data_IF_945754460787
#
_entry.id   IF_945754460787
#
_cell.length_a   1.000
_cell.length_b   1.000
_cell.length_c   1.000
_cell.angle_alpha   90.00
_cell.angle_beta   90.00
_cell.angle_gamma   90.00
#
_symmetry.space_group_name_H-M   'P 1'
#
loop_
_entity.id
_entity.type
_entity.pdbx_description
1 polymer ?
#
# COMPACT_ATOMS: atom_id res chain seq x y z
N UNK A 1 7.64 -29.65 -31.81
CA UNK A 1 8.10 -28.19 -31.68
C UNK A 1 7.09 -26.97 -31.16
N UNK A 2 7.43 -25.82 -30.11
CA UNK A 2 7.35 -24.90 -29.37
C UNK A 2 6.18 -24.92 -28.27
N UNK A 3 6.51 -24.82 -27.14
CA UNK A 3 5.53 -24.42 -26.27
C UNK A 3 5.59 -23.42 -25.81
N UNK A 4 4.45 -22.28 -26.12
CA UNK A 4 4.31 -20.75 -25.56
C UNK A 4 3.58 -20.98 -24.66
N UNK A 5 5.02 -20.70 -23.27
CA UNK A 5 4.20 -20.17 -22.25
C UNK A 5 4.10 -18.67 -21.99
N UNK A 6 3.32 -18.67 -22.00
CA UNK A 6 2.65 -17.25 -21.55
C UNK A 6 2.68 -17.11 -20.10
N UNK A 7 4.20 -16.71 -19.57
CA UNK A 7 4.69 -16.27 -18.53
C UNK A 7 3.78 -15.13 -18.21
N UNK A 8 2.40 -14.93 -17.78
CA UNK A 8 1.57 -14.22 -17.04
C UNK A 8 2.23 -13.57 -15.55
N UNK A 9 3.81 -12.50 -15.83
CA UNK A 9 4.33 -12.43 -14.24
C UNK A 9 2.98 -11.57 -13.25
N UNK A 10 2.66 -12.68 -12.39
CA UNK A 10 2.16 -12.75 -11.64
C UNK A 10 1.73 -11.64 -10.42
N UNK A 11 2.32 -10.27 -10.91
CA UNK A 11 2.13 -9.29 -10.35
C UNK A 11 0.21 -8.98 -10.56
N UNK A 12 -0.36 -8.77 -9.45
CA UNK A 12 -1.48 -8.51 -8.73
C UNK A 12 -1.02 -7.25 -8.67
N UNK A 13 -1.20 -6.17 -9.60
CA UNK A 13 -1.74 -4.90 -9.61
C UNK A 13 -2.70 -4.29 -8.67
N UNK A 14 -2.95 -4.51 -7.96
CA UNK A 14 -3.90 -3.83 -6.91
C UNK A 14 -3.76 -2.64 -6.95
N UNK A 15 -4.63 -1.36 -7.39
CA UNK A 15 -4.71 -0.26 -7.25
C UNK A 15 -5.83 -0.13 -5.60
N UNK A 16 -4.77 0.97 -5.20
CA UNK A 16 -5.58 1.56 -4.23
C UNK A 16 -6.99 2.00 -4.09
N UNK A 17 -7.10 2.57 -5.11
CA UNK A 17 -8.55 2.96 -5.57
C UNK A 17 -9.81 2.26 -5.38
N UNK A 18 -9.36 0.66 -5.65
CA UNK A 18 -10.13 -0.56 -5.77
C UNK A 18 -10.83 -1.01 -4.33
N UNK A 19 -9.89 -0.51 -3.35
CA UNK A 19 -10.06 -1.81 -2.08
C UNK A 19 -10.81 -0.90 -1.33
N UNK A 20 -12.18 -1.97 -0.53
CA UNK A 20 -13.31 -1.50 -0.08
C UNK A 20 -13.04 -0.89 1.64
N UNK A 21 -11.69 -1.84 2.36
CA UNK A 21 -11.51 -1.55 3.70
C UNK A 21 -10.30 -0.75 3.87
N UNK A 22 -9.70 0.34 4.75
CA UNK A 22 -8.45 0.61 5.10
C UNK A 22 -7.15 -0.52 5.16
N UNK A 23 -7.77 -1.42 5.77
CA UNK A 23 -6.73 -3.14 6.26
C UNK A 23 -6.29 -3.06 4.91
N UNK A 24 -7.39 -3.59 3.66
CA UNK A 24 -7.07 -4.25 2.41
C UNK A 24 -6.05 -3.18 1.83
N UNK A 25 -6.00 -1.71 1.77
CA UNK A 25 -5.14 -0.57 1.69
C UNK A 25 -3.94 -0.71 2.30
N UNK A 26 -3.77 -0.68 3.29
CA UNK A 26 -2.45 -0.98 4.07
C UNK A 26 -1.88 -2.12 3.34
N UNK A 27 -2.86 -3.29 3.10
CA UNK A 27 -2.41 -4.82 2.69
C UNK A 27 -1.64 -4.12 1.23
N UNK A 28 -1.90 -3.37 0.13
CA UNK A 28 -1.48 -3.07 -1.11
C UNK A 28 -0.53 -2.21 -0.90
N UNK A 29 -0.25 -1.46 0.10
CA UNK A 29 0.77 -0.97 0.34
C UNK A 29 1.82 -1.30 0.81
N UNK A 30 1.70 -2.42 1.30
CA UNK A 30 2.33 -3.21 1.93
C UNK A 30 3.30 -4.33 0.92
N UNK A 31 2.38 -4.73 -0.23
CA UNK A 31 2.61 -5.52 -1.07
C UNK A 31 3.70 -4.87 -1.84
N UNK A 32 3.41 -3.26 -2.49
CA UNK A 32 3.98 -2.59 -2.87
C UNK A 32 5.52 -2.33 -2.14
N UNK A 33 5.50 -2.66 -1.00
CA UNK A 33 6.23 -2.23 -0.57
C UNK A 33 7.76 -3.56 -0.72
N UNK A 34 7.09 -4.53 -0.52
CA UNK A 34 7.64 -5.96 -0.76
C UNK A 34 8.20 -6.17 -2.04
N UNK A 35 7.24 -6.06 -2.90
CA UNK A 35 7.69 -5.85 -4.45
C UNK A 35 9.04 -4.75 -4.86
N UNK A 36 8.77 -3.84 -4.25
CA UNK A 36 9.93 -3.04 -4.08
C UNK A 36 10.97 -3.36 -3.41
N UNK A 37 11.18 -4.66 -3.03
CA UNK A 37 12.38 -4.70 -1.65
C UNK A 37 12.66 -4.18 -0.67
N UNK A 38 11.54 -3.01 -0.67
CA UNK A 38 11.92 -2.32 0.97
C UNK A 38 11.62 -2.70 2.15
N UNK A 39 12.17 -2.37 2.94
CA UNK A 39 12.49 -3.14 4.48
C UNK A 39 10.98 -2.79 4.76
N UNK A 40 10.19 -3.64 5.72
CA UNK A 40 8.82 -3.62 6.16
C UNK A 40 8.95 -3.11 7.66
N UNK A 41 8.90 -1.91 8.52
CA UNK A 41 8.72 -1.72 9.83
C UNK A 41 7.91 -0.79 10.06
N UNK A 42 7.02 -0.61 11.18
CA UNK A 42 6.32 0.82 11.31
C UNK A 42 6.84 2.29 10.84
N UNK A 43 8.05 2.29 11.63
CA UNK A 43 8.28 3.73 10.97
C UNK A 43 8.75 4.15 9.27
N UNK A 44 8.95 2.61 8.37
CA UNK A 44 9.13 3.34 6.90
C UNK A 44 7.83 3.29 6.52
N UNK A 45 6.75 2.19 7.18
CA UNK A 45 5.76 2.31 6.69
C UNK A 45 5.01 3.73 6.60
N UNK A 46 5.04 4.16 8.10
CA UNK A 46 4.62 5.48 8.32
C UNK A 46 5.09 7.04 7.38
N UNK A 47 6.35 6.62 7.13
CA UNK A 47 7.56 7.35 6.44
C UNK A 47 7.08 7.83 4.85
N UNK A 48 6.77 6.49 4.19
CA UNK A 48 6.41 6.47 2.75
C UNK A 48 4.52 6.97 2.53
N UNK A 49 3.64 7.09 3.89
CA UNK A 49 2.48 7.52 3.82
C UNK A 49 2.63 9.15 3.92
N UNK A 50 3.36 9.63 4.81
CA UNK A 50 3.70 10.35 4.77
C UNK A 50 4.31 11.48 3.58
N UNK A 51 5.21 10.47 3.19
CA UNK A 51 5.90 11.51 1.72
C UNK A 51 4.64 11.15 0.89
N UNK A 52 3.72 10.44 1.04
CA UNK A 52 2.15 10.04 0.06
C UNK A 52 1.58 11.57 0.23
N UNK A 53 1.38 11.80 1.40
CA UNK A 53 0.45 12.86 1.91
C UNK A 53 1.31 14.66 1.45
N UNK A 54 2.53 14.64 1.75
CA UNK A 54 2.90 15.73 1.35
C UNK A 54 3.10 16.44 -0.17
N UNK A 55 2.45 15.15 -1.05
CA UNK A 55 2.59 15.32 -2.60
C UNK A 55 1.17 15.27 -2.85
N UNK A 56 0.20 14.77 -2.07
CA UNK A 56 -1.48 14.74 -2.49
C UNK A 56 -1.89 16.29 -2.64
N UNK A 57 -2.80 16.02 -3.54
CA UNK A 57 -3.75 17.13 -4.01
C UNK A 57 -4.74 16.94 -4.05
N UNK A 58 -5.50 15.47 -4.18
CA UNK A 58 -6.76 15.58 -4.05
C UNK A 58 -7.36 15.17 -2.20
N UNK A 59 -8.15 15.58 -1.69
CA UNK A 59 -8.33 15.98 -0.82
C UNK A 59 -9.00 14.67 0.23
N UNK A 60 -9.70 13.65 -1.04
CA UNK A 60 -10.33 12.54 -0.60
C UNK A 60 -9.03 11.67 -0.50
N UNK A 61 -8.44 11.33 -1.19
CA UNK A 61 -6.86 10.25 -1.16
C UNK A 61 -6.16 10.51 -0.09
N UNK A 62 -6.34 12.60 0.50
CA UNK A 62 -5.21 12.79 2.20
C UNK A 62 -6.39 11.95 2.86
N UNK A 63 -7.02 12.25 2.85
CA UNK A 63 -8.00 11.56 4.00
C UNK A 63 -8.00 10.47 4.40
N UNK A 64 -7.82 9.33 2.86
CA UNK A 64 -7.55 8.09 3.28
C UNK A 64 -5.67 7.94 3.53
N UNK A 65 -5.14 8.59 3.50
CA UNK A 65 -3.84 8.43 3.96
C UNK A 65 -3.62 8.33 5.38
N UNK A 66 -4.45 9.32 5.71
CA UNK A 66 -4.59 9.93 7.11
C UNK A 66 -4.98 8.98 8.12
N UNK A 67 -6.36 8.52 7.44
CA UNK A 67 -7.00 7.43 8.16
C UNK A 67 -5.91 5.88 8.22
N UNK A 68 -5.21 5.60 7.07
CA UNK A 68 -4.22 4.60 6.95
C UNK A 68 -2.96 5.15 8.34
N UNK A 69 -2.23 6.25 8.55
CA UNK A 69 -1.80 6.36 9.17
C UNK A 69 -2.31 6.27 10.79
N UNK A 70 -3.66 6.56 10.75
CA UNK A 70 -4.62 6.47 12.39
C UNK A 70 -4.56 4.73 12.51
N UNK A 71 -5.09 3.92 11.72
CA UNK A 71 -4.67 2.50 11.78
C UNK A 71 -3.59 1.84 12.15
N UNK A 72 -2.33 2.61 11.52
CA UNK A 72 -1.07 1.82 12.09
C UNK A 72 -1.09 2.49 13.56
N UNK A 73 -1.66 3.46 13.76
CA UNK A 73 -1.50 3.92 15.30
C UNK A 73 -2.01 3.13 16.94
N UNK A 74 -3.48 3.04 15.82
CA UNK A 74 -4.39 2.40 16.93
C UNK A 74 -4.21 0.52 17.16
N UNK A 75 -3.87 0.31 16.16
CA UNK A 75 -3.34 -1.23 16.20
C UNK A 75 -2.26 -1.38 17.18
N UNK A 76 -2.14 -1.75 18.11
CA UNK A 76 -1.21 -1.60 19.25
C UNK A 76 -1.13 -1.05 20.76
N UNK A 77 -2.46 -0.75 20.61
CA UNK A 77 -2.73 -0.08 22.54
C UNK A 77 -4.00 -1.21 22.45
N UNK A 78 -3.32 -2.24 22.87
CA UNK A 78 -4.19 -3.11 24.06
C UNK A 78 -2.92 -3.35 25.03
#
# INVERSE_FOLDING_TARGET
>A
MKGIRDSDNGAIKCSLTQMRSCEERLGALLIEMLHAKQTISKRTICLKIAARIATETDAATEAQLNALMALIFTKGQK
#
